data_IF_899923363497
#
_entry.id   IF_899923363497
#
_cell.length_a   1.000
_cell.length_b   1.000
_cell.length_c   1.000
_cell.angle_alpha   90.00
_cell.angle_beta   90.00
_cell.angle_gamma   90.00
#
_symmetry.space_group_name_H-M   'P 1'
#
loop_
_entity.id
_entity.type
_entity.pdbx_description
1 polymer ?
#
# COMPACT_ATOMS: atom_id res chain seq x y z
N UNK A 1 -9.13 24.68 59.85
CA UNK A 1 -7.60 24.33 59.32
C UNK A 1 -7.81 22.84 58.52
N UNK A 2 -7.43 22.80 57.62
CA UNK A 2 -6.88 21.58 56.90
C UNK A 2 -7.59 20.54 56.79
N UNK A 3 -8.03 19.59 55.97
CA UNK A 3 -8.55 18.43 55.47
C UNK A 3 -7.28 17.23 55.44
N UNK A 4 -7.32 16.69 56.12
CA UNK A 4 -7.21 15.45 56.12
C UNK A 4 -7.66 14.13 56.38
N UNK A 5 -7.93 13.64 54.42
CA UNK A 5 -7.10 12.28 54.42
C UNK A 5 -7.17 11.50 53.36
N UNK A 6 -6.68 10.53 52.95
CA UNK A 6 -6.63 10.70 51.36
C UNK A 6 -7.88 9.04 50.88
N UNK A 7 -8.27 9.77 49.33
CA UNK A 7 -8.77 8.48 48.87
C UNK A 7 -8.06 7.25 48.58
N UNK A 8 -9.20 6.10 48.90
CA UNK A 8 -8.61 4.67 48.79
C UNK A 8 -10.02 4.55 47.54
N UNK A 9 -10.50 4.48 46.68
CA UNK A 9 -11.43 3.82 45.93
C UNK A 9 -10.84 3.10 45.19
N UNK A 10 -10.50 1.47 45.30
CA UNK A 10 -10.06 1.11 44.31
C UNK A 10 -11.65 0.17 43.70
N UNK A 11 -11.13 0.21 41.96
CA UNK A 11 -12.49 -0.45 41.80
C UNK A 11 -13.37 0.12 40.58
N UNK A 12 -13.07 0.14 39.69
CA UNK A 12 -13.72 0.00 38.45
C UNK A 12 -12.57 0.69 37.43
N UNK A 13 -11.46 0.14 37.16
CA UNK A 13 -10.93 0.40 35.86
C UNK A 13 -12.31 0.23 34.26
N UNK A 14 -12.57 0.85 34.03
CA UNK A 14 -13.79 0.50 32.67
C UNK A 14 -12.31 0.44 31.69
N UNK A 15 -11.56 -0.74 31.37
CA UNK A 15 -11.23 -1.63 30.50
C UNK A 15 -12.43 -1.56 29.20
N UNK A 16 -12.43 -0.29 28.47
CA UNK A 16 -12.85 -0.82 27.02
C UNK A 16 -12.26 -2.12 27.20
N UNK A 17 -13.31 -3.27 26.42
CA UNK A 17 -12.52 -3.98 25.68
C UNK A 17 -11.67 -2.98 24.72
N UNK A 18 -10.55 -3.58 24.49
CA UNK A 18 -9.84 -3.24 23.43
C UNK A 18 -10.67 -4.66 22.48
N UNK A 19 -11.80 -3.88 21.53
CA UNK A 19 -11.91 -4.93 20.38
C UNK A 19 -10.89 -5.78 19.95
N UNK A 20 -11.05 -7.06 19.97
CA UNK A 20 -9.86 -7.65 18.92
C UNK A 20 -9.85 -6.98 18.33
N UNK A 21 -8.91 -6.25 17.71
CA UNK A 21 -8.23 -5.70 15.99
C UNK A 21 -8.23 -7.18 15.33
N UNK A 22 -9.88 -7.25 15.32
CA UNK A 22 -10.40 -8.25 14.02
C UNK A 22 -9.47 -7.73 13.00
N UNK A 23 -8.20 -8.38 12.20
CA UNK A 23 -7.35 -8.34 11.08
C UNK A 23 -8.57 -7.68 10.16
N UNK A 24 -8.33 -6.73 9.85
CA UNK A 24 -9.00 -6.17 8.80
C UNK A 24 -9.17 -7.11 7.57
N UNK A 25 -10.53 -7.91 7.30
CA UNK A 25 -10.55 -9.02 6.35
C UNK A 25 -9.79 -8.49 5.49
N UNK A 26 -8.55 -9.70 5.51
CA UNK A 26 -7.11 -10.12 4.69
C UNK A 26 -7.89 -10.15 3.61
N UNK A 27 -7.51 -9.07 2.08
CA UNK A 27 -7.62 -9.68 1.40
C UNK A 27 -7.23 -11.44 0.96
N UNK A 28 -8.15 -12.01 0.12
CA UNK A 28 -8.28 -13.31 0.27
C UNK A 28 -6.61 -13.20 -0.89
N UNK A 29 -5.86 -14.45 -0.33
CA UNK A 29 -4.41 -14.74 -1.32
C UNK A 29 -5.05 -15.21 -2.66
N UNK A 30 -6.29 -15.60 -2.90
CA UNK A 30 -6.24 -15.78 -4.48
C UNK A 30 -6.78 -14.91 -5.10
N UNK A 31 -7.50 -13.47 -4.51
CA UNK A 31 -7.40 -12.03 -5.43
C UNK A 31 -5.98 -12.29 -5.96
N UNK A 32 -4.83 -12.46 -5.08
CA UNK A 32 -3.63 -11.56 -5.46
C UNK A 32 -3.01 -12.91 -6.91
N UNK A 33 -3.41 -14.21 -6.28
CA UNK A 33 -3.20 -14.99 -7.12
C UNK A 33 -3.75 -14.63 -8.81
N UNK A 34 -5.26 -14.42 -8.84
CA UNK A 34 -6.01 -14.54 -9.98
C UNK A 34 -5.13 -12.81 -10.89
N UNK A 35 -5.15 -11.97 -9.93
CA UNK A 35 -4.08 -10.72 -10.54
C UNK A 35 -3.09 -10.91 -11.48
N UNK A 36 -2.38 -12.13 -10.38
CA UNK A 36 -0.91 -12.69 -10.57
C UNK A 36 -1.13 -13.21 -12.17
N UNK A 37 -2.31 -14.35 -12.02
CA UNK A 37 -2.51 -14.95 -13.29
C UNK A 37 -3.09 -14.08 -14.66
N UNK A 38 -3.68 -12.87 -14.76
CA UNK A 38 -4.24 -11.75 -15.26
C UNK A 38 -5.73 -12.09 -15.43
N UNK A 39 -6.35 -12.98 -14.30
CA UNK A 39 -7.59 -13.42 -14.49
C UNK A 39 -8.67 -12.14 -13.51
N UNK A 40 -8.50 -11.02 -14.31
CA UNK A 40 -8.75 -9.24 -13.56
C UNK A 40 -10.61 -9.50 -13.53
N UNK A 41 -11.26 -9.94 -13.56
CA UNK A 41 -12.70 -9.81 -13.75
C UNK A 41 -13.05 -10.09 -12.78
N UNK A 42 -12.30 -11.35 -11.47
CA UNK A 42 -12.67 -11.55 -10.31
C UNK A 42 -12.11 -11.18 -9.11
N UNK A 43 -11.06 -10.40 -9.42
CA UNK A 43 -10.04 -9.80 -8.42
C UNK A 43 -11.02 -8.42 -8.52
N UNK A 44 -11.40 -7.83 -9.47
CA UNK A 44 -11.80 -6.40 -9.34
C UNK A 44 -13.16 -6.06 -8.63
N UNK A 45 -14.06 -7.14 -8.45
CA UNK A 45 -15.34 -7.20 -8.06
C UNK A 45 -14.83 -7.56 -6.40
N UNK A 46 -14.29 -8.52 -6.34
CA UNK A 46 -13.71 -8.85 -4.96
C UNK A 46 -13.10 -7.67 -4.19
N UNK A 47 -12.68 -6.55 -4.85
CA UNK A 47 -11.51 -5.57 -4.27
C UNK A 47 -13.17 -4.68 -3.82
N UNK A 48 -13.94 -4.27 -5.24
CA UNK A 48 -14.47 -4.12 -4.90
C UNK A 48 -15.43 -3.95 -3.61
N UNK A 49 -15.87 -5.15 -3.30
CA UNK A 49 -16.75 -5.53 -2.39
C UNK A 49 -15.88 -4.78 -0.89
N UNK A 50 -14.28 -5.32 -0.77
CA UNK A 50 -13.47 -5.29 0.19
C UNK A 50 -13.68 -3.45 0.49
N UNK A 51 -13.28 -2.79 0.02
CA UNK A 51 -13.53 -1.28 -0.27
C UNK A 51 -14.86 -1.08 0.24
N UNK A 52 -16.11 -1.58 -0.36
CA UNK A 52 -17.03 -1.07 0.18
C UNK A 52 -17.49 -1.27 1.72
N UNK A 53 -17.00 -2.71 1.87
CA UNK A 53 -16.50 -2.79 3.69
C UNK A 53 -15.74 -1.71 4.24
N UNK A 54 -14.85 -1.68 4.02
CA UNK A 54 -12.97 -1.18 4.34
C UNK A 54 -12.99 -0.19 3.25
N UNK A 55 -13.19 0.97 2.94
CA UNK A 55 -12.37 1.87 2.29
C UNK A 55 -11.58 2.81 2.80
N UNK A 56 -11.05 2.44 3.99
CA UNK A 56 -9.53 2.85 4.47
C UNK A 56 -8.55 1.42 4.53
N UNK A 57 -9.17 0.47 3.80
CA UNK A 57 -8.22 -0.85 3.87
C UNK A 57 -6.79 -0.31 2.96
N UNK A 58 -5.89 -0.47 3.14
CA UNK A 58 -4.13 0.08 2.73
C UNK A 58 -4.29 -1.56 1.91
N UNK A 59 -4.73 -2.91 2.58
CA UNK A 59 -4.10 -3.80 1.72
C UNK A 59 -5.31 -3.78 0.43
N UNK A 60 -6.45 -3.62 0.16
CA UNK A 60 -7.35 -2.94 -0.75
C UNK A 60 -7.47 -2.37 -1.83
N UNK A 61 -6.22 -1.01 -1.73
CA UNK A 61 -5.91 -0.47 -2.24
C UNK A 61 -4.38 -0.37 -3.11
N UNK A 62 -3.51 -1.59 -2.05
CA UNK A 62 -2.40 -2.38 -2.57
C UNK A 62 -3.08 -3.69 -3.84
N UNK A 63 -3.73 -3.86 -3.41
CA UNK A 63 -4.43 -5.01 -4.76
C UNK A 63 -5.19 -4.18 -5.88
N UNK A 64 -6.08 -3.25 -5.73
CA UNK A 64 -6.34 -2.20 -6.60
C UNK A 64 -5.30 -1.40 -7.56
N UNK A 65 -3.92 -1.46 -6.72
CA UNK A 65 -2.75 -0.72 -7.98
C UNK A 65 -2.38 -2.04 -8.28
N UNK A 66 -2.28 -2.85 -8.50
CA UNK A 66 -1.34 -4.60 -8.88
C UNK A 66 -2.55 -4.92 -10.01
N UNK A 67 -3.63 -4.86 -9.52
CA UNK A 67 -4.73 -4.75 -10.95
C UNK A 67 -4.57 -3.98 -11.78
N UNK A 68 -4.75 -2.54 -11.85
CA UNK A 68 -5.11 -1.01 -12.43
C UNK A 68 -3.21 -1.49 -13.25
N UNK A 69 -2.05 -1.50 -12.34
CA UNK A 69 -0.73 -2.27 -13.34
C UNK A 69 -1.24 -3.32 -13.81
N UNK A 70 -1.66 -4.16 -13.25
CA UNK A 70 -1.50 -5.64 -14.75
C UNK A 70 -2.49 -5.04 -16.26
N UNK A 71 -3.43 -4.17 -15.91
CA UNK A 71 -4.19 -3.24 -16.89
C UNK A 71 -3.14 -2.43 -17.75
N UNK A 72 -2.04 -2.37 -17.17
CA UNK A 72 -1.34 -1.32 -18.12
C UNK A 72 -1.45 0.43 -17.46
N UNK A 73 -2.41 0.58 -16.40
CA UNK A 73 -2.65 2.16 -16.15
C UNK A 73 -1.84 2.32 -14.97
N UNK A 74 -0.31 2.35 -15.24
CA UNK A 74 0.58 2.92 -14.26
C UNK A 74 0.12 4.09 -13.37
N UNK A 75 -0.28 4.75 -13.94
CA UNK A 75 -0.33 6.23 -13.28
C UNK A 75 -1.98 5.72 -12.21
N UNK A 76 -2.85 5.31 -12.02
CA UNK A 76 -3.86 5.29 -11.45
C UNK A 76 -3.16 4.14 -10.67
N UNK A 77 -2.65 2.94 -10.46
CA UNK A 77 -2.20 2.32 -9.97
C UNK A 77 -0.75 2.72 -9.10
N UNK A 78 0.18 4.18 -8.97
CA UNK A 78 0.20 4.91 -8.58
C UNK A 78 -0.11 5.57 -7.40
N UNK A 79 -1.74 5.74 -8.00
CA UNK A 79 -2.58 6.58 -7.05
C UNK A 79 -2.82 6.03 -5.69
N UNK A 80 -3.63 4.69 -6.38
CA UNK A 80 -3.54 3.61 -4.95
C UNK A 80 -3.28 3.14 -4.06
N UNK A 81 -1.54 2.56 -5.08
CA UNK A 81 -0.19 2.63 -4.15
C UNK A 81 0.01 3.52 -3.03
N UNK A 82 0.11 4.69 -3.22
CA UNK A 82 0.27 6.01 -2.53
C UNK A 82 -0.93 6.31 -1.66
N UNK A 83 -2.20 6.07 -1.94
CA UNK A 83 -3.17 5.58 -0.70
C UNK A 83 -2.93 4.79 0.29
N UNK A 84 -2.73 3.44 -0.19
CA UNK A 84 -2.11 2.35 0.32
C UNK A 84 -1.12 2.49 1.63
N UNK A 85 -0.05 3.49 1.05
CA UNK A 85 1.24 4.04 2.10
C UNK A 85 0.52 4.75 2.95
N UNK A 86 -0.60 5.72 2.40
CA UNK A 86 -0.72 6.52 3.42
C UNK A 86 -1.75 6.09 4.69
N UNK A 87 -2.69 5.08 4.93
CA UNK A 87 -3.22 4.34 4.97
C UNK A 87 -2.43 3.35 6.42
N UNK A 88 -1.50 2.59 6.09
CA UNK A 88 -0.67 2.09 6.87
C UNK A 88 0.77 1.92 6.18
N UNK A 89 1.60 2.98 6.91
CA UNK A 89 3.00 3.62 6.55
C UNK A 89 3.99 2.28 7.23
N UNK A 90 4.10 0.93 5.87
CA UNK A 90 5.30 0.39 6.09
C UNK A 90 4.43 -0.80 5.80
N UNK A 91 3.15 -0.94 5.21
CA UNK A 91 2.19 -2.62 4.80
C UNK A 91 2.34 -3.55 4.86
N UNK A 92 2.30 -3.67 6.09
CA UNK A 92 3.09 -4.67 7.30
C UNK A 92 1.77 -6.05 6.59
N UNK A 93 1.29 -6.05 5.50
CA UNK A 93 0.43 -7.30 5.44
C UNK A 93 1.17 -7.57 4.48
N UNK A 94 1.85 -7.02 3.31
CA UNK A 94 2.87 -7.14 2.14
C UNK A 94 4.20 -7.64 2.71
N UNK A 95 4.66 -8.39 1.70
CA UNK A 95 6.20 -9.21 1.68
C UNK A 95 7.00 -7.28 1.55
N UNK A 96 7.74 -7.14 1.92
CA UNK A 96 9.06 -5.96 1.74
C UNK A 96 9.34 -6.09 0.31
N UNK A 97 10.16 -6.76 0.30
CA UNK A 97 10.46 -7.45 -0.72
C UNK A 97 9.70 -7.00 -2.55
N UNK A 98 8.09 -7.85 -2.03
CA UNK A 98 7.39 -7.88 -3.16
C UNK A 98 6.86 -6.36 -3.34
N UNK A 99 6.62 -5.71 -2.10
CA UNK A 99 5.91 -4.86 -1.89
C UNK A 99 6.97 -3.01 -2.90
N UNK A 100 8.26 -3.73 -2.38
CA UNK A 100 9.74 -3.00 -3.14
C UNK A 100 10.08 -3.20 -4.87
N UNK A 101 9.90 -4.53 -5.26
CA UNK A 101 10.02 -4.54 -6.14
C UNK A 101 8.36 -4.15 -6.91
N UNK A 102 7.86 -3.77 -6.63
CA UNK A 102 6.25 -3.33 -7.09
C UNK A 102 6.19 -1.75 -6.84
N UNK A 103 6.38 -1.04 -6.63
CA UNK A 103 7.09 -0.11 -5.89
C UNK A 103 7.58 0.93 -7.36
N UNK A 104 9.07 -0.15 -7.35
CA UNK A 104 9.62 0.50 -8.22
C UNK A 104 9.07 0.24 -9.75
N UNK A 105 8.65 -1.08 -10.45
CA UNK A 105 8.08 -1.02 -11.57
C UNK A 105 6.81 0.46 -11.77
N UNK A 106 6.43 0.63 -10.63
CA UNK A 106 5.05 1.49 -11.17
C UNK A 106 5.76 2.88 -11.45
N UNK A 107 7.21 3.18 -10.89
CA UNK A 107 8.25 4.38 -10.78
C UNK A 107 8.46 4.63 -12.57
N UNK A 108 9.17 3.35 -12.68
CA UNK A 108 9.52 2.71 -13.95
C UNK A 108 8.67 3.38 -14.81
N UNK A 109 7.56 2.43 -14.60
CA UNK A 109 6.34 2.92 -16.22
C UNK A 109 5.42 4.17 -15.74
N UNK A 110 5.62 4.94 -14.98
CA UNK A 110 5.04 6.32 -15.15
C UNK A 110 6.25 7.01 -15.32
N UNK A 111 7.17 7.10 -14.84
CA UNK A 111 8.57 7.93 -15.26
C UNK A 111 8.53 7.94 -16.98
N UNK A 112 8.48 6.70 -17.26
CA UNK A 112 8.55 6.50 -18.73
C UNK A 112 7.55 7.06 -19.78
N UNK A 113 7.10 8.03 -19.38
CA UNK A 113 5.66 8.32 -20.24
C UNK A 113 6.79 9.02 -21.14
N UNK A 114 6.17 9.61 -22.10
CA UNK A 114 6.85 9.43 -23.40
C UNK A 114 7.76 10.34 -24.06
N UNK A 115 8.57 10.72 -23.09
CA UNK A 115 10.14 11.30 -23.13
C UNK A 115 10.58 11.64 -21.94
N UNK A 116 11.61 10.49 -22.17
CA UNK A 116 12.82 10.00 -22.00
C UNK A 116 13.59 8.78 -22.03
N UNK A 117 13.56 8.58 -23.63
CA UNK A 117 15.23 7.98 -23.37
C UNK A 117 16.33 8.28 -22.87
N UNK A 118 16.49 7.49 -21.81
CA UNK A 118 18.05 7.68 -21.38
C UNK A 118 18.70 6.79 -22.28
N UNK A 119 18.88 8.19 -23.29
CA UNK A 119 20.19 7.74 -23.87
C UNK A 119 21.28 8.13 -22.76
N UNK A 120 22.05 6.76 -22.55
CA UNK A 120 23.25 6.90 -21.60
C UNK A 120 23.61 7.08 -23.28
N UNK A 121 23.63 8.15 -24.11
CA UNK A 121 24.62 8.66 -25.26
C UNK A 121 26.33 8.23 -24.01
N UNK A 122 26.67 7.80 -24.23
CA UNK A 122 28.13 7.55 -24.67
C UNK A 122 28.61 8.87 -24.99
N UNK A 123 29.41 9.97 -23.86
CA UNK A 123 29.81 10.83 -24.38
C UNK A 123 31.39 10.80 -24.04
N UNK A 124 31.71 9.75 -24.61
CA UNK A 124 33.46 9.87 -25.15
C UNK A 124 34.11 10.56 -25.11
N UNK A 125 35.30 10.96 -24.24
CA UNK A 125 36.41 12.25 -24.67
C UNK A 125 36.50 13.49 -25.22
N UNK A 126 36.61 13.77 -24.28
CA UNK A 126 37.73 15.18 -24.70
C UNK A 126 37.81 16.36 -23.31
N UNK A 127 39.02 15.75 -22.29
CA UNK A 127 39.49 16.80 -21.88
C UNK A 127 41.40 16.82 -22.07
N UNK A 128 42.13 17.49 -22.81
CA UNK A 128 43.32 17.50 -22.84
C UNK A 128 43.63 19.03 -22.47
N UNK A 129 44.94 19.54 -21.66
CA UNK A 129 45.08 20.68 -21.72
C UNK A 129 46.59 20.48 -21.61
N UNK A 130 47.44 21.41 -22.41
CA UNK A 130 48.91 21.46 -23.12
C UNK A 130 49.62 20.81 -22.48
#
# INVERSE_FOLDING_TARGET
MVHSMPASNCGATKRHPAAPALAAPAMPDAIQADIQAGHLAQPDREIAQVLAAHPDSAQAHDADARLLAHEGKWPLAQAELQRAERLDPGMGFVHPDGLQAFTRQVQEHVQAGPVKSSSSGLIVSTNLPE
#
